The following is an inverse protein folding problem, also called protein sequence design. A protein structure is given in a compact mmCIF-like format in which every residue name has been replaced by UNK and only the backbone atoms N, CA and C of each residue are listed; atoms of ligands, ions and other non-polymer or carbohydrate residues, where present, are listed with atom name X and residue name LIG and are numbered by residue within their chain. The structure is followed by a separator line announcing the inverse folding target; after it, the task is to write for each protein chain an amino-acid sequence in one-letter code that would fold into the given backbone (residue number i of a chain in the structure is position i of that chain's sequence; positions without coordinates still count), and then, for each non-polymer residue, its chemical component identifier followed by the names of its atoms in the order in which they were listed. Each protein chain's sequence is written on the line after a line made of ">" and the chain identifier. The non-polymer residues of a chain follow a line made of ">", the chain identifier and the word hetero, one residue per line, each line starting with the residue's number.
data_IF_007488612317
#
_entry.id   IF_007488612317
#
_cell.length_a   1.000
_cell.length_b   1.000
_cell.length_c   1.000
_cell.angle_alpha   90.00
_cell.angle_beta   90.00
_cell.angle_gamma   90.00
#
_symmetry.space_group_name_H-M   'P 1'
#
loop_
_entity.id
_entity.type
_entity.pdbx_description
1 polymer ?
#
# COMPACT_ATOMS: atom_id res chain seq x y z
N UNK A 1 -8.99 -7.80 0.81
CA UNK A 1 -7.67 -7.09 1.68
C UNK A 1 -6.67 -7.94 1.98
N UNK A 2 -6.99 -8.68 2.82
CA UNK A 2 -6.15 -9.99 3.35
C UNK A 2 -5.04 -10.21 2.23
N UNK A 3 -5.22 -10.84 1.10
CA UNK A 3 -4.07 -10.82 0.41
C UNK A 3 -3.12 -10.22 -0.12
N UNK A 4 -3.42 -8.59 0.31
CA UNK A 4 -2.75 -7.55 -0.32
C UNK A 4 -1.90 -7.64 1.20
N UNK A 5 -2.05 -7.41 2.49
CA UNK A 5 -1.71 -7.48 3.77
C UNK A 5 -1.30 -8.53 3.99
N UNK A 6 -1.27 -10.05 3.67
CA UNK A 6 -0.23 -11.06 3.58
C UNK A 6 0.80 -10.96 2.76
N UNK A 7 1.02 -10.69 1.70
CA UNK A 7 1.65 -10.44 0.46
C UNK A 7 2.72 -9.96 0.98
N UNK A 8 2.14 -8.32 1.40
CA UNK A 8 3.40 -7.29 2.06
C UNK A 8 3.90 -7.78 3.27
N UNK A 9 3.20 -8.48 4.55
CA UNK A 9 3.55 -9.06 5.62
C UNK A 9 5.11 -10.45 5.19
N UNK A 10 4.66 -10.97 4.23
CA UNK A 10 4.97 -12.48 3.88
C UNK A 10 6.77 -12.00 3.30
N UNK A 11 6.53 -10.69 2.75
CA UNK A 11 8.06 -10.00 1.56
C UNK A 11 8.75 -9.38 2.75
N UNK A 12 7.65 -8.45 3.47
CA UNK A 12 8.69 -7.30 4.44
C UNK A 12 9.01 -8.59 6.07
N UNK A 13 8.71 -10.08 6.29
CA UNK A 13 9.02 -10.91 7.20
C UNK A 13 8.53 -10.18 8.61
N UNK A 14 7.06 -9.66 8.48
CA UNK A 14 6.36 -9.61 9.60
C UNK A 14 4.99 -10.05 9.64
N UNK A 15 4.30 -10.39 10.70
CA UNK A 15 3.35 -10.62 11.12
C UNK A 15 2.22 -9.67 10.53
N UNK A 16 1.22 -10.48 9.65
CA UNK A 16 -0.04 -9.62 9.12
C UNK A 16 -0.61 -8.79 10.25
N UNK A 17 -0.83 -9.19 11.04
CA UNK A 17 -2.09 -8.09 12.07
C UNK A 17 -1.23 -7.18 12.79
N UNK A 18 0.53 -6.89 13.15
CA UNK A 18 1.22 -5.79 12.62
C UNK A 18 0.56 -4.60 11.57
N UNK A 19 0.27 -4.62 10.62
CA UNK A 19 0.09 -4.35 9.48
C UNK A 19 -1.39 -3.33 9.69
N UNK A 20 -1.85 -4.33 10.38
CA UNK A 20 -3.52 -3.20 10.96
C UNK A 20 -3.16 -2.80 12.16
N UNK A 21 -2.23 -3.01 12.59
CA UNK A 21 -2.35 -2.36 14.24
C UNK A 21 -2.27 -0.61 14.49
N UNK A 22 -3.10 -0.63 15.18
CA UNK A 22 -2.55 1.50 15.56
C UNK A 22 -1.46 1.54 16.37
N UNK A 23 -0.29 1.11 16.56
CA UNK A 23 1.11 1.52 17.10
C UNK A 23 1.64 1.51 15.87
N UNK A 24 2.26 2.73 16.19
CA UNK A 24 3.18 3.28 15.29
C UNK A 24 4.29 2.10 14.23
N UNK A 25 4.88 1.19 15.80
CA UNK A 25 5.53 0.08 15.42
C UNK A 25 7.25 0.36 15.07
N UNK A 26 7.76 -0.22 14.27
CA UNK A 26 9.39 0.09 14.25
C UNK A 26 9.40 0.90 12.71
N UNK A 27 10.23 1.54 12.31
CA UNK A 27 10.26 1.99 10.73
C UNK A 27 10.00 1.24 9.51
N UNK A 28 10.52 -0.55 9.98
CA UNK A 28 10.31 -1.40 8.79
C UNK A 28 8.43 -1.73 9.13
N UNK A 29 8.01 -1.50 10.06
CA UNK A 29 6.69 -2.13 10.17
C UNK A 29 5.75 -0.91 9.54
N UNK A 30 6.36 0.06 10.07
CA UNK A 30 5.79 1.43 9.12
C UNK A 30 5.50 1.75 7.54
N UNK A 31 6.87 0.76 6.94
CA UNK A 31 7.19 0.96 5.45
C UNK A 31 6.27 0.18 4.98
N UNK A 32 5.89 -0.75 5.87
CA UNK A 32 5.18 -2.12 5.34
C UNK A 32 3.86 -2.30 5.50
N UNK A 33 3.34 -1.06 6.13
CA UNK A 33 1.80 -0.71 6.19
C UNK A 33 1.57 0.51 5.41
N UNK A 34 2.67 1.44 4.49
CA UNK A 34 2.54 2.73 3.71
C UNK A 34 2.61 1.66 2.15
N UNK A 35 3.44 0.80 1.79
CA UNK A 35 3.51 -0.54 1.13
C UNK A 35 2.16 -1.11 0.77
N UNK A 36 1.86 -1.67 1.59
CA UNK A 36 0.02 -2.29 1.53
C UNK A 36 -1.01 -1.30 1.27
N UNK A 37 -0.97 0.26 2.17
CA UNK A 37 -2.05 1.31 1.44
C UNK A 37 -1.89 1.31 0.07
N UNK A 38 -0.63 1.69 -0.24
CA UNK A 38 -0.75 2.37 -1.82
C UNK A 38 -0.74 0.78 -2.61
N UNK A 39 -0.34 -0.66 -2.46
CA UNK A 39 -1.13 -1.39 -3.12
C UNK A 39 -2.34 -1.81 -3.28
N UNK A 40 -2.95 -1.18 -2.20
CA UNK A 40 -4.43 -0.86 -1.98
C UNK A 40 -4.86 0.11 -3.23
N UNK A 41 -4.73 0.96 -2.83
CA UNK A 41 -4.49 2.17 -3.70
C UNK A 41 -5.02 1.97 -5.03
N UNK A 42 -3.57 1.25 -5.55
CA UNK A 42 -2.64 1.32 -6.87
C UNK A 42 -3.38 0.18 -7.63
N UNK A 43 -3.53 -1.03 -7.21
CA UNK A 43 -3.41 -2.44 -7.36
C UNK A 43 -5.11 -2.48 -7.65
N UNK A 44 -5.87 -1.91 -5.93
CA UNK A 44 -7.22 -2.64 -6.28
C UNK A 44 -8.49 -1.44 -6.56
N UNK A 45 -7.74 0.10 -6.66
CA UNK A 45 -8.39 1.36 -7.21
C UNK A 45 -9.27 1.61 -6.28
N UNK A 46 -9.07 1.20 -4.91
CA UNK A 46 -9.84 1.79 -3.79
C UNK A 46 -9.51 3.20 -3.48
N UNK A 47 -10.48 4.29 -2.83
CA UNK A 47 -9.99 5.41 -2.98
C UNK A 47 -9.12 5.12 -1.24
N UNK A 48 -8.49 6.60 -1.16
CA UNK A 48 -8.10 6.66 0.10
C UNK A 48 -8.68 6.82 1.24
N UNK A 49 -10.00 7.34 1.01
CA UNK A 49 -11.55 6.90 2.19
C UNK A 49 -11.46 5.71 2.75
N UNK A 50 -11.56 4.59 1.61
CA UNK A 50 -11.95 2.68 1.66
C UNK A 50 -10.89 2.50 2.13
N UNK A 51 -9.01 2.76 1.89
CA UNK A 51 -8.39 1.95 2.15
C UNK A 51 -8.20 2.80 4.26
N UNK A 52 -7.90 4.04 4.19
CA UNK A 52 -8.20 4.54 5.32
C UNK A 52 -9.26 3.60 6.48
N UNK A 53 -10.42 3.31 6.24
CA UNK A 53 -11.29 2.69 7.02
C UNK A 53 -11.29 1.11 7.27
N UNK A 54 -10.13 1.27 6.17
CA UNK A 54 -9.67 -0.32 6.00
C UNK A 54 -8.93 -1.31 6.77
N UNK A 55 -7.89 0.21 7.17
CA UNK A 55 -6.59 0.07 8.00
C UNK A 55 -6.74 1.02 8.98
N UNK A 56 -7.72 1.48 9.20
CA UNK A 56 -8.20 2.36 10.37
C UNK A 56 -7.51 3.59 10.74
N UNK A 57 -6.82 3.99 9.84
CA UNK A 57 -6.36 5.22 9.61
C UNK A 57 -6.98 6.53 8.61
N UNK A 58 -6.90 8.18 8.79
CA UNK A 58 -7.30 8.62 7.93
C UNK A 58 -7.03 8.72 6.70
N UNK A 59 -7.80 9.25 5.79
CA UNK A 59 -7.69 9.31 4.45
C UNK A 59 -5.97 10.06 3.98
N UNK A 60 -5.62 11.13 4.69
CA UNK A 60 -4.75 12.03 4.78
C UNK A 60 -3.41 10.80 4.74
N UNK A 61 -3.61 9.88 5.84
CA UNK A 61 -2.61 9.05 6.23
C UNK A 61 -2.39 8.43 5.08
N UNK A 62 -3.15 7.90 4.38
CA UNK A 62 -2.89 6.82 2.73
C UNK A 62 -2.38 7.80 1.61
N UNK A 63 -3.03 9.50 2.02
CA UNK A 63 -2.40 9.89 0.84
C UNK A 63 -0.74 10.18 1.25
N UNK A 64 -0.51 10.47 2.37
CA UNK A 64 0.72 10.77 2.68
C UNK A 64 1.77 9.31 2.53
N UNK A 65 1.16 8.05 2.84
CA UNK A 65 1.75 6.70 2.74
C UNK A 65 1.48 6.48 1.18
N UNK A 66 0.88 7.11 0.16
CA UNK A 66 0.92 6.53 -1.83
C UNK A 66 2.39 7.59 -1.83
N UNK A 67 2.45 9.15 -1.32
CA UNK A 67 3.67 9.80 -1.62
C UNK A 67 4.84 9.37 -1.38
N UNK A 68 5.17 8.61 -0.20
CA UNK A 68 6.25 7.74 0.36
C UNK A 68 6.61 7.06 -0.29
N UNK A 69 5.45 6.12 -0.89
CA UNK A 69 5.37 5.16 -1.79
C UNK A 69 6.29 5.69 -2.74
N UNK A 70 5.73 6.21 -3.57
CA UNK A 70 5.71 7.04 -4.54
C UNK A 70 7.77 7.54 -5.01
N UNK A 71 7.75 8.09 -4.06
CA UNK A 71 8.86 9.11 -3.80
C UNK A 71 10.05 8.17 -3.36
N UNK A 72 9.91 6.64 -3.17
CA UNK A 72 10.88 5.64 -3.06
C UNK A 72 11.09 4.58 -4.64
N UNK A 73 10.01 5.11 -5.34
CA UNK A 73 10.33 4.39 -6.67
C UNK A 73 11.23 5.06 -7.49
N UNK A 74 12.37 6.07 -7.14
CA UNK A 74 12.94 6.49 -7.41
C UNK A 74 13.96 5.72 -7.09
N UNK A 75 14.54 4.31 -6.48
CA UNK A 75 15.21 3.41 -6.51
C UNK A 75 14.63 2.30 -6.83
N UNK A 76 15.52 2.14 -8.22
CA UNK A 76 15.27 0.53 -8.57
C UNK A 76 14.97 -0.20 -7.48
N UNK A 77 15.77 -0.74 -6.74
CA UNK A 77 15.39 -1.63 -5.74
C UNK A 77 14.19 -1.73 -5.26
N UNK A 78 13.67 -0.65 -4.75
CA UNK A 78 12.49 -0.86 -4.61
C UNK A 78 11.24 -0.73 -5.76
N UNK A 79 11.24 -0.04 -6.76
CA UNK A 79 10.53 -0.02 -7.65
C UNK A 79 10.77 -1.80 -8.22
N UNK A 80 11.79 -2.45 -8.19
CA UNK A 80 11.66 -3.71 -8.54
C UNK A 80 10.87 -5.11 -7.31
N UNK A 81 10.74 -4.28 -6.18
CA UNK A 81 10.07 -4.78 -5.38
C UNK A 81 8.80 -4.76 -4.79
N UNK A 82 8.49 -3.66 -5.46
CA UNK A 82 7.02 -3.10 -5.51
C UNK A 82 6.80 -3.92 -6.67
N UNK A 83 6.87 -4.41 -7.59
CA UNK A 83 7.00 -4.97 -8.82
C UNK A 83 6.75 -6.48 -8.93
N UNK A 84 7.75 -6.92 -7.94
CA UNK A 84 6.85 -8.22 -7.31
C UNK A 84 5.97 -8.02 -6.77
N UNK A 85 5.79 -7.30 -5.58
CA UNK A 85 4.84 -7.69 -4.78
C UNK A 85 3.49 -7.15 -5.33
N UNK A 86 3.61 -6.33 -6.45
CA UNK A 86 2.02 -6.28 -7.32
C UNK A 86 1.52 -7.54 -8.13
N UNK A 87 2.90 -8.32 -8.49
CA UNK A 87 2.61 -9.84 -9.21
C UNK A 87 2.27 -10.83 -8.30
N UNK A 88 2.49 -10.82 -7.07
CA UNK A 88 3.01 -11.59 -5.97
C UNK A 88 1.38 -11.51 -5.51
N UNK A 89 0.47 -10.27 -4.93
CA UNK A 89 -0.72 -10.03 -4.98
C UNK A 89 -1.85 -10.17 -6.38
N UNK A 90 -1.07 -10.65 -7.36
CA UNK A 90 -2.31 -10.85 -8.41
C UNK A 90 -2.42 -9.54 -9.22
N UNK A 91 -1.85 -8.84 -8.90
CA UNK A 91 -2.05 -7.51 -9.37
C UNK A 91 -1.28 -7.47 -10.80
N UNK A 92 -2.06 -7.61 -12.02
CA UNK A 92 -1.29 -7.50 -13.04
C UNK A 92 -1.16 -6.04 -13.19
N UNK A 93 0.11 -5.58 -13.70
CA UNK A 93 0.49 -4.19 -13.87
C UNK A 93 -0.86 -3.22 -14.86
N UNK A 94 -1.59 -2.75 -14.18
CA UNK A 94 -2.72 -1.87 -14.86
C UNK A 94 -2.34 -0.79 -15.11
N UNK A 95 -2.83 -0.44 -16.09
CA UNK A 95 -2.60 0.75 -16.53
C UNK A 95 -2.70 1.84 -15.61
N UNK A 96 -1.58 3.13 -15.44
CA UNK A 96 -1.80 4.03 -14.86
C UNK A 96 -2.76 4.64 -14.87
N UNK A 97 -3.80 4.79 -13.81
CA UNK A 97 -4.54 5.77 -13.37
C UNK A 97 -5.79 6.27 -13.93
N UNK A 98 -6.42 6.12 -13.97
CA UNK A 98 -8.11 6.65 -14.78
C UNK A 98 -8.02 7.65 -13.14
N UNK A 99 -7.64 8.81 -13.88
CA UNK A 99 -8.16 9.88 -13.35
C UNK A 99 -9.43 9.86 -13.41
N UNK A 100 -10.56 9.38 -12.36
CA UNK A 100 -11.96 9.67 -11.95
C UNK A 100 -11.96 9.76 -10.29
N UNK A 101 -11.33 11.57 -10.32
CA UNK A 101 -12.05 11.92 -9.17
C UNK A 101 -13.16 12.98 -9.85
N UNK A 102 -14.12 12.41 -10.24
CA UNK A 102 -15.45 13.32 -10.81
C UNK A 102 -16.42 13.00 -9.26
N UNK A 103 -16.39 13.85 -8.51
CA UNK A 103 -17.76 14.47 -7.12
C UNK A 103 -17.07 15.36 -6.68
N UNK A 104 -17.14 16.38 -6.94
CA UNK A 104 -18.95 17.30 -6.24
C UNK A 104 -18.60 17.88 -4.86
#
# INVERSE_FOLDING_TARGET
>A
MQRVVGCVAADFGLDAGLLTAARRGSPRVALARQVAMYLSHVGFALSFETVGRLFGRDRTTVAHACRVVEDSRDDVWMDCRLATLERACGLGAAPAQRATEGRR
#
